data_IF_440031957989
#
_entry.id   IF_440031957989
#
_cell.length_a   1.000
_cell.length_b   1.000
_cell.length_c   1.000
_cell.angle_alpha   90.00
_cell.angle_beta   90.00
_cell.angle_gamma   90.00
#
_symmetry.space_group_name_H-M   'P 1'
#
loop_
_entity.id
_entity.type
_entity.pdbx_description
1 polymer ?
#
# COMPACT_ATOMS: atom_id res chain seq x y z
N UNK A 1 2.11 10.22 7.46
CA UNK A 1 1.62 10.22 8.91
C UNK A 1 1.99 11.20 9.48
N UNK A 2 2.86 12.15 9.11
CA UNK A 2 2.89 13.63 9.79
C UNK A 2 1.85 14.53 9.40
N UNK A 3 1.29 14.93 8.12
CA UNK A 3 0.60 15.86 8.06
C UNK A 3 -0.78 15.52 8.02
N UNK A 4 -1.39 14.25 7.78
CA UNK A 4 -2.97 13.76 8.37
C UNK A 4 -2.87 14.54 9.93
N UNK A 5 -2.12 13.53 10.68
CA UNK A 5 -2.24 14.26 11.66
C UNK A 5 -2.35 15.51 11.96
N UNK A 6 -0.74 16.16 11.97
CA UNK A 6 -1.00 17.68 11.89
C UNK A 6 -2.38 18.69 12.03
N UNK A 7 -2.64 18.40 10.47
CA UNK A 7 -4.30 19.12 10.07
C UNK A 7 -5.29 18.89 10.83
N UNK A 8 -5.33 17.77 11.29
CA UNK A 8 -6.84 16.97 11.75
C UNK A 8 -6.84 17.40 13.68
N UNK A 9 -5.43 17.83 13.89
CA UNK A 9 -4.89 18.37 15.31
C UNK A 9 -4.77 19.94 15.18
N UNK A 10 -4.97 20.39 14.30
CA UNK A 10 -5.10 21.87 14.07
C UNK A 10 -6.27 22.46 13.56
N UNK A 11 -7.59 21.70 13.66
CA UNK A 11 -8.52 21.52 12.91
C UNK A 11 -9.15 22.88 12.11
N UNK A 12 -8.20 22.96 11.22
CA UNK A 12 -7.79 23.55 9.36
C UNK A 12 -8.20 22.69 8.75
N UNK A 13 -9.66 22.27 8.76
CA UNK A 13 -10.17 21.51 7.82
C UNK A 13 -10.00 22.01 5.84
N UNK A 14 -9.89 23.39 5.72
CA UNK A 14 -9.83 23.67 4.43
C UNK A 14 -8.15 23.49 3.57
N UNK A 15 -7.25 23.95 4.91
CA UNK A 15 -5.50 23.19 4.67
C UNK A 15 -5.57 21.80 4.02
N UNK A 16 -6.21 20.96 5.13
CA UNK A 16 -6.13 19.22 4.96
C UNK A 16 -6.87 19.45 3.66
N UNK A 17 -8.21 19.72 3.41
CA UNK A 17 -8.59 19.50 1.98
C UNK A 17 -7.92 19.79 0.83
N UNK A 18 -7.19 20.85 0.68
CA UNK A 18 -6.32 21.47 -0.39
C UNK A 18 -4.94 20.32 -0.14
N UNK A 19 -4.64 20.20 0.63
CA UNK A 19 -3.20 19.70 0.69
C UNK A 19 -3.75 17.65 0.43
N UNK A 20 -4.71 17.19 0.52
CA UNK A 20 -5.59 15.93 0.16
C UNK A 20 -5.66 16.14 -1.58
N UNK A 21 -6.60 17.60 -2.12
CA UNK A 21 -6.52 17.33 -3.44
C UNK A 21 -5.22 17.74 -4.49
N UNK A 22 -4.10 18.21 -3.98
CA UNK A 22 -2.77 18.27 -4.45
C UNK A 22 -2.15 16.89 -4.36
N UNK A 23 -2.31 16.36 -3.17
CA UNK A 23 -1.88 14.93 -3.58
C UNK A 23 -2.68 14.00 -4.36
N UNK A 24 -3.68 13.98 -4.33
CA UNK A 24 -4.21 13.30 -5.41
C UNK A 24 -4.39 13.62 -6.73
N UNK A 25 -3.76 14.92 -7.37
CA UNK A 25 -3.56 14.91 -8.62
C UNK A 25 -2.03 14.84 -8.88
N UNK A 26 -1.20 14.39 -8.05
CA UNK A 26 0.39 14.19 -7.63
C UNK A 26 0.35 12.91 -7.93
N UNK A 27 -1.10 11.81 -7.25
CA UNK A 27 -1.16 10.59 -7.91
C UNK A 27 -1.49 9.86 -9.06
N UNK A 28 -2.41 11.44 -9.77
CA UNK A 28 -2.67 11.03 -11.24
C UNK A 28 -1.74 11.00 -11.92
N UNK A 29 -0.86 12.05 -11.32
CA UNK A 29 0.83 12.57 -12.64
C UNK A 29 1.22 11.59 -12.60
N UNK A 30 1.60 10.76 -11.50
CA UNK A 30 2.55 9.30 -11.43
C UNK A 30 1.76 8.52 -11.95
N UNK A 31 0.65 8.70 -12.69
CA UNK A 31 -0.46 6.85 -12.45
C UNK A 31 -0.65 6.27 -11.29
N UNK A 32 -0.82 6.90 -10.22
CA UNK A 32 -1.00 6.26 -8.66
C UNK A 32 -2.39 5.76 -8.32
N UNK A 33 -3.15 4.97 -9.26
CA UNK A 33 -5.02 5.23 -9.63
C UNK A 33 -5.38 4.47 -8.26
N UNK A 34 -4.42 3.79 -7.48
CA UNK A 34 -4.74 3.36 -5.93
C UNK A 34 -4.74 4.08 -4.66
N UNK A 35 -3.44 4.73 -4.93
CA UNK A 35 -3.37 5.69 -3.65
C UNK A 35 -4.24 7.39 -4.04
N UNK A 36 -4.20 7.20 -5.12
CA UNK A 36 -5.64 8.47 -6.00
C UNK A 36 -6.73 8.26 -5.38
N UNK A 37 -7.24 6.92 -5.42
CA UNK A 37 -8.54 6.52 -5.12
C UNK A 37 -8.37 6.75 -3.59
N UNK A 38 -7.59 6.14 -2.79
CA UNK A 38 -7.59 6.38 -1.28
C UNK A 38 -7.18 8.19 -1.05
N UNK A 39 -6.72 8.51 -1.38
CA UNK A 39 -7.04 9.91 -1.39
C UNK A 39 -8.32 10.50 -1.50
N UNK A 40 -9.07 10.16 -2.65
CA UNK A 40 -10.55 10.46 -2.54
C UNK A 40 -11.25 10.13 -1.54
N UNK A 41 -11.17 8.63 -0.82
CA UNK A 41 -11.40 8.23 0.41
C UNK A 41 -11.49 8.93 1.36
N UNK A 42 -10.65 10.04 1.62
CA UNK A 42 -10.10 10.65 2.71
C UNK A 42 -11.43 11.92 2.45
N UNK A 43 -12.09 12.43 1.39
CA UNK A 43 -12.14 13.37 1.40
C UNK A 43 -14.08 12.95 1.40
N UNK A 44 -14.26 11.49 0.97
CA UNK A 44 -15.80 11.38 0.91
C UNK A 44 -15.85 10.86 2.82
N UNK A 45 -15.11 10.63 3.47
CA UNK A 45 -15.24 10.35 5.13
C UNK A 45 -15.37 11.96 5.36
N UNK A 46 -15.34 13.08 4.52
CA UNK A 46 -15.31 14.16 5.66
C UNK A 46 -17.18 14.80 5.15
N UNK A 47 -17.94 14.00 4.59
CA UNK A 47 -19.11 13.93 4.01
C UNK A 47 -20.00 13.08 4.32
N UNK A 48 -21.48 13.60 4.31
CA UNK A 48 -22.14 12.68 4.61
C UNK A 48 -23.39 12.14 3.88
N UNK A 49 -23.84 10.99 3.88
CA UNK A 49 -25.43 11.09 2.68
C UNK A 49 -26.58 11.80 3.21
N UNK A 50 -26.56 13.34 2.91
CA UNK A 50 -27.31 13.94 2.83
C UNK A 50 -27.49 15.34 2.24
N UNK A 51 -28.84 15.95 2.25
CA UNK A 51 -28.77 17.02 1.06
C UNK A 51 -28.42 18.61 1.90
N UNK A 52 -27.38 18.39 3.07
CA UNK A 52 -26.72 19.26 3.68
C UNK A 52 -25.96 20.11 2.50
N UNK A 53 -25.78 21.48 2.43
CA UNK A 53 -25.15 21.75 1.79
C UNK A 53 -23.23 21.55 2.02
N UNK A 54 -23.03 21.76 0.97
CA UNK A 54 -20.87 21.30 0.80
C UNK A 54 -20.40 22.05 1.74
N UNK A 55 -19.69 21.90 2.42
CA UNK A 55 -18.52 23.03 3.05
C UNK A 55 -17.63 23.95 2.39
N UNK A 56 -18.18 25.24 2.41
CA UNK A 56 -17.41 26.01 1.03
C UNK A 56 -15.72 25.58 0.52
N UNK A 57 -14.91 25.08 2.17
CA UNK A 57 -13.51 24.64 2.01
C UNK A 57 -13.71 23.53 1.06
N UNK A 58 -14.47 22.54 1.15
CA UNK A 58 -15.15 21.17 -0.06
C UNK A 58 -14.95 21.61 -1.50
N UNK A 59 -15.74 22.54 -1.74
CA UNK A 59 -15.97 23.14 -2.99
C UNK A 59 -14.56 23.88 -3.80
N UNK A 60 -14.06 24.47 -2.98
CA UNK A 60 -12.80 25.25 -3.99
C UNK A 60 -11.49 24.60 -4.16
N UNK A 61 -11.51 23.12 -4.63
CA UNK A 61 -11.08 22.85 -5.19
C UNK A 61 -10.53 22.02 -6.03
N UNK A 62 -11.56 20.66 -6.32
CA UNK A 62 -11.27 19.87 -7.56
C UNK A 62 -12.61 19.93 -7.82
N UNK A 63 -14.17 20.10 -7.16
CA UNK A 63 -15.70 19.64 -7.89
C UNK A 63 -16.09 21.05 -7.39
N UNK A 64 -16.09 21.98 -8.51
CA UNK A 64 -16.42 23.57 -8.20
C UNK A 64 -18.34 23.36 -8.42
N UNK A 65 -19.15 22.23 -8.53
CA UNK A 65 -20.48 22.05 -9.25
C UNK A 65 -21.17 21.69 -8.26
N UNK A 66 -20.89 20.80 -7.05
CA UNK A 66 -21.86 19.93 -6.08
C UNK A 66 -22.15 20.84 -5.40
N UNK A 67 -23.44 20.77 -4.86
CA UNK A 67 -24.63 21.50 -4.03
C UNK A 67 -24.56 20.83 -2.59
N UNK A 68 -24.59 19.53 -2.47
CA UNK A 68 -25.02 18.97 -1.34
C UNK A 68 -24.12 17.88 -1.43
N UNK A 69 -23.86 17.56 0.23
CA UNK A 69 -23.01 16.45 0.63
C UNK A 69 -23.43 15.36 0.22
N UNK A 70 -24.25 14.99 -0.42
CA UNK A 70 -24.89 13.77 -0.75
C UNK A 70 -24.30 13.40 -2.76
N UNK A 71 -24.63 14.38 -3.18
CA UNK A 71 -24.25 14.84 -4.66
C UNK A 71 -22.77 14.41 -5.08
N UNK A 72 -21.95 15.30 -3.65
CA UNK A 72 -20.76 15.19 -4.25
C UNK A 72 -19.82 13.94 -3.42
N UNK A 73 -20.44 13.59 -2.45
CA UNK A 73 -19.93 12.10 -1.95
C UNK A 73 -20.12 10.53 -2.97
N UNK A 74 -21.39 11.04 -3.65
CA UNK A 74 -21.66 10.65 -4.79
C UNK A 74 -20.60 9.89 -5.71
N UNK A 75 -20.39 11.00 -6.37
CA UNK A 75 -20.02 11.08 -7.61
C UNK A 75 -17.86 11.08 -6.53
N UNK A 76 -17.90 11.57 -5.64
CA UNK A 76 -16.10 10.77 -5.17
C UNK A 76 -16.65 9.48 -5.10
N UNK A 77 -17.80 8.60 -4.62
CA UNK A 77 -17.19 7.00 -4.91
C UNK A 77 -17.09 6.99 -6.38
N UNK A 78 -18.23 7.21 -7.02
CA UNK A 78 -17.99 7.02 -8.40
C UNK A 78 -16.53 7.15 -9.12
N UNK A 79 -15.81 8.28 -8.41
CA UNK A 79 -14.38 8.09 -9.43
C UNK A 79 -13.55 7.22 -8.27
N UNK A 80 -13.54 7.15 -7.23
CA UNK A 80 -12.72 5.89 -5.71
C UNK A 80 -13.08 4.51 -7.17
N UNK A 81 -14.52 4.27 -7.18
CA UNK A 81 -14.25 3.10 -7.49
C UNK A 81 -13.88 2.87 -9.39
N UNK A 82 -13.24 4.14 -9.73
CA UNK A 82 -13.20 3.96 -11.04
C UNK A 82 -11.44 4.17 -11.15
N UNK A 83 -11.04 4.57 -10.07
CA UNK A 83 -9.64 3.90 -9.68
C UNK A 83 -9.01 3.25 -8.99
N UNK A 84 -10.17 2.37 -8.85
CA UNK A 84 -9.67 1.05 -7.82
C UNK A 84 -9.62 0.55 -9.14
N UNK A 85 -10.53 0.10 -10.26
CA UNK A 85 -10.66 -0.50 -11.17
C UNK A 85 -9.52 -0.40 -12.08
N UNK A 86 -9.14 0.98 -12.60
CA UNK A 86 -7.51 1.32 -12.98
C UNK A 86 -6.86 0.50 -12.65
N UNK A 87 -6.72 0.62 -11.37
CA UNK A 87 -5.18 -0.07 -10.56
C UNK A 87 -5.62 -1.36 -9.87
N UNK A 88 -7.05 -2.30 -10.77
CA UNK A 88 -7.49 -4.13 -10.47
C UNK A 88 -7.45 -4.37 -9.17
N UNK A 89 -8.07 -3.06 -8.08
CA UNK A 89 -8.49 -3.45 -6.91
C UNK A 89 -9.57 -3.36 -6.68
N UNK A 90 -10.31 -4.75 -7.79
CA UNK A 90 -11.86 -4.99 -7.80
C UNK A 90 -12.51 -5.26 -6.50
N UNK A 91 -11.97 -5.57 -5.61
CA UNK A 91 -12.35 -6.34 -4.20
C UNK A 91 -12.72 -4.95 -3.21
N UNK A 92 -11.75 -4.16 -3.50
CA UNK A 92 -12.15 -2.63 -2.54
C UNK A 92 -13.00 -1.84 -3.18
N UNK A 93 -13.32 -1.77 -4.59
CA UNK A 93 -14.02 -1.46 -5.62
C UNK A 93 -15.46 -1.66 -5.13
N UNK A 94 -15.57 -3.21 -5.29
CA UNK A 94 -17.25 -3.47 -4.85
C UNK A 94 -17.31 -3.55 -3.74
N UNK A 95 -16.38 -2.74 -2.51
CA UNK A 95 -16.97 -2.33 -0.72
C UNK A 95 -17.85 -0.93 -1.52
N UNK A 96 -17.16 -0.25 -1.96
CA UNK A 96 -18.06 1.28 -2.48
C UNK A 96 -18.94 1.00 -3.78
N UNK A 97 -19.26 -0.43 -4.19
CA UNK A 97 -20.89 -0.48 -5.19
C UNK A 97 -21.71 -0.69 -4.50
N UNK A 98 -21.14 -1.65 -3.26
CA UNK A 98 -22.34 -2.38 -1.80
C UNK A 98 -22.93 -0.96 -1.42
N UNK A 99 -22.02 -0.23 -1.02
CA UNK A 99 -22.59 1.38 -0.49
C UNK A 99 -23.81 2.32 -1.51
N UNK A 100 -22.99 2.20 -2.58
CA UNK A 100 -23.62 2.89 -3.47
C UNK A 100 -25.28 1.63 -3.39
N UNK A 101 -25.49 1.06 -3.58
CA UNK A 101 -26.44 0.05 -3.86
C UNK A 101 -27.24 0.26 -3.01
N UNK A 102 -27.05 0.22 -1.87
CA UNK A 102 -27.99 0.75 -0.73
C UNK A 102 -28.47 1.74 -0.96
N UNK A 103 -27.78 2.85 -1.24
CA UNK A 103 -28.43 4.34 -0.95
C UNK A 103 -29.24 4.18 -2.40
N UNK A 104 -28.73 3.50 -3.49
CA UNK A 104 -29.90 3.77 -4.84
C UNK A 104 -31.36 3.02 -4.10
N UNK A 105 -31.09 1.71 -3.05
CA UNK A 105 -32.38 1.27 -3.40
C UNK A 105 -33.00 1.41 -2.06
N UNK A 106 -32.56 2.22 -1.35
CA UNK A 106 -33.09 2.18 0.27
C UNK A 106 -33.26 3.83 0.72
N UNK A 107 -32.70 4.76 -0.07
CA UNK A 107 -32.74 6.51 0.07
C UNK A 107 -33.42 6.98 -0.84
N UNK A 108 -32.80 6.74 -2.11
CA UNK A 108 -33.29 7.31 -3.49
C UNK A 108 -34.18 6.76 -4.06
N UNK A 109 -34.09 5.59 -4.28
CA UNK A 109 -34.77 4.79 -5.10
C UNK A 109 -34.58 4.87 -6.38
N UNK A 110 -33.47 5.06 -6.94
CA UNK A 110 -32.92 5.54 -8.06
C UNK A 110 -32.52 4.23 -8.29
N UNK A 111 -33.34 3.41 -9.39
CA UNK A 111 -33.30 1.81 -10.06
C UNK A 111 -32.48 1.77 -10.96
N UNK A 112 -32.45 2.93 -11.70
CA UNK A 112 -31.60 3.23 -13.23
C UNK A 112 -30.14 2.97 -12.69
N UNK A 113 -29.76 4.02 -11.28
CA UNK A 113 -28.34 4.22 -10.72
C UNK A 113 -28.23 2.63 -10.35
N UNK A 114 -29.59 2.12 -9.62
CA UNK A 114 -28.81 0.68 -8.85
C UNK A 114 -28.52 -0.52 -9.71
N UNK A 115 -29.48 -0.03 -10.95
CA UNK A 115 -29.13 -1.55 -11.92
C UNK A 115 -27.77 -1.21 -12.61
N UNK A 116 -27.15 0.14 -12.95
CA UNK A 116 -25.71 0.04 -13.23
C UNK A 116 -25.08 -0.39 -12.30
N UNK A 117 -24.66 -0.16 -11.14
CA UNK A 117 -23.85 -0.75 -10.02
C UNK A 117 -23.51 -1.70 -9.87
N UNK A 118 -25.01 -2.40 -9.81
CA UNK A 118 -25.29 -3.51 -10.04
C UNK A 118 -24.16 -4.87 -10.83
N UNK A 119 -24.63 -4.24 -12.56
CA UNK A 119 -24.06 -4.56 -13.56
C UNK A 119 -22.36 -4.53 -13.09
N UNK A 120 -22.08 -3.42 -12.63
CA UNK A 120 -20.57 -3.24 -12.06
C UNK A 120 -19.96 -4.50 -11.40
N UNK A 121 -20.45 -4.17 -10.43
CA UNK A 121 -20.40 -5.15 -9.76
C UNK A 121 -19.86 -6.63 -9.95
N UNK A 122 -20.92 -7.34 -11.27
CA UNK A 122 -21.29 -8.50 -11.61
C UNK A 122 -19.67 -8.39 -12.14
N UNK A 123 -19.41 -7.58 -13.07
CA UNK A 123 -18.17 -7.17 -14.01
C UNK A 123 -17.05 -7.46 -13.24
N UNK A 124 -16.84 -6.92 -11.60
CA UNK A 124 -16.00 -7.32 -11.09
C UNK A 124 -15.73 -8.54 -10.66
N UNK A 125 -16.59 -9.11 -10.14
CA UNK A 125 -16.44 -10.57 -10.18
C UNK A 125 -15.75 -11.34 -10.68
N UNK A 126 -16.71 -10.88 -12.34
CA UNK A 126 -16.28 -11.60 -13.35
C UNK A 126 -14.52 -11.60 -13.54
N UNK A 127 -14.38 -9.63 -13.09
CA UNK A 127 -12.58 -9.87 -13.32
C UNK A 127 -11.77 -10.51 -12.37
N UNK A 128 -12.33 -10.68 -10.84
CA UNK A 128 -11.83 -10.97 -9.81
C UNK A 128 -11.59 -12.53 -10.48
N UNK A 129 -12.02 -13.96 -10.94
CA UNK A 129 -11.83 -14.82 -11.48
C UNK A 129 -11.28 -14.96 -12.49
N UNK A 130 -11.21 -14.61 -13.42
CA UNK A 130 -10.95 -14.11 -15.22
C UNK A 130 -9.97 -13.86 -15.57
N UNK A 131 -9.22 -12.40 -14.59
CA UNK A 131 -8.41 -12.04 -14.92
C UNK A 131 -7.34 -11.48 -14.15
N UNK A 132 -6.32 -11.80 -14.59
CA UNK A 132 -4.47 -11.80 -13.82
C UNK A 132 -4.32 -10.92 -13.09
N UNK A 133 -4.44 -11.22 -11.84
CA UNK A 133 -4.16 -9.85 -10.76
C UNK A 133 -2.60 -9.67 -10.64
N UNK A 134 -1.71 -8.12 -11.24
CA UNK A 134 -0.57 -8.44 -11.11
C UNK A 134 -0.03 -7.53 -9.09
N UNK A 135 0.59 -8.83 -8.61
CA UNK A 135 1.13 -8.90 -7.82
C UNK A 135 2.21 -7.58 -7.43
N UNK A 136 1.88 -7.15 -6.22
CA UNK A 136 2.89 -5.68 -6.06
C UNK A 136 4.43 -6.09 -5.60
N UNK A 137 5.15 -6.00 -5.78
CA UNK A 137 6.37 -5.83 -5.21
C UNK A 137 6.74 -5.05 -3.87
N UNK A 138 7.27 -5.41 -3.15
CA UNK A 138 7.79 -4.49 -1.84
C UNK A 138 9.14 -4.61 -1.43
N UNK A 139 9.28 -3.47 -1.48
CA UNK A 139 10.95 -2.92 -0.77
C UNK A 139 10.96 -2.03 0.36
N UNK A 140 11.90 -2.75 1.30
CA UNK A 140 12.33 -2.28 2.80
C UNK A 140 13.37 -1.35 2.54
N UNK A 141 13.70 0.09 2.91
CA UNK A 141 14.68 1.19 2.24
C UNK A 141 14.92 2.12 3.49
N UNK A 142 16.31 1.81 3.44
CA UNK A 142 17.06 2.44 4.79
C UNK A 142 18.03 3.36 4.60
N UNK A 143 17.33 4.43 5.03
CA UNK A 143 18.59 6.16 4.76
C UNK A 143 19.17 6.42 6.29
N UNK A 144 20.55 5.85 5.51
CA UNK A 144 21.33 6.36 6.29
C UNK A 144 22.38 7.52 6.30
N UNK A 145 23.09 8.43 7.16
CA UNK A 145 23.95 9.39 7.02
C UNK A 145 23.13 11.15 7.79
N UNK A 146 23.59 11.68 7.52
CA UNK A 146 22.83 12.78 8.02
C UNK A 146 22.59 13.77 6.85
N UNK A 147 23.06 13.36 5.82
CA UNK A 147 22.90 14.34 4.41
C UNK A 147 21.43 13.93 4.23
N UNK A 148 20.81 13.33 4.68
CA UNK A 148 19.06 13.19 4.45
C UNK A 148 18.51 14.32 5.32
N UNK A 149 17.01 15.19 4.75
CA UNK A 149 16.50 15.37 6.01
C UNK A 149 16.01 14.75 6.84
N UNK A 150 15.69 15.71 7.62
CA UNK A 150 15.57 14.83 9.53
C UNK A 150 14.15 13.49 9.38
N UNK A 151 13.41 14.30 8.63
CA UNK A 151 12.11 13.09 8.08
C UNK A 151 12.58 11.56 7.44
N UNK A 152 13.94 11.37 7.43
CA UNK A 152 14.50 10.34 6.29
C UNK A 152 15.70 9.87 7.04
N UNK A 153 16.45 10.61 7.76
CA UNK A 153 17.70 10.53 8.88
C UNK A 153 17.21 8.95 9.65
N UNK A 154 18.09 8.29 9.22
CA UNK A 154 17.68 6.66 10.52
C UNK A 154 16.52 6.24 10.53
N UNK A 155 15.54 6.52 9.25
CA UNK A 155 14.28 5.76 9.29
C UNK A 155 14.02 4.65 8.30
N UNK A 156 13.48 3.70 8.52
CA UNK A 156 13.16 2.81 7.44
C UNK A 156 11.57 2.84 6.56
N UNK A 157 11.60 2.43 5.96
CA UNK A 157 10.47 2.97 5.05
C UNK A 157 9.89 1.29 4.37
N UNK A 158 8.53 0.76 4.13
CA UNK A 158 8.74 -0.08 3.15
C UNK A 158 7.84 0.78 1.97
N UNK A 159 8.07 0.40 0.80
CA UNK A 159 7.83 1.06 -0.70
C UNK A 159 6.71 -0.11 -1.12
N UNK A 160 5.75 -0.08 -1.54
CA UNK A 160 4.83 -0.78 -2.64
C UNK A 160 5.04 -0.46 -4.01
N UNK A 161 5.93 -1.24 -5.01
CA UNK A 161 6.14 -1.25 -6.52
C UNK A 161 5.49 -1.79 -7.06
N UNK A 162 4.92 -1.45 -8.47
CA UNK A 162 4.29 -2.11 -9.74
C UNK A 162 5.37 -2.69 -10.32
N UNK A 163 4.55 -4.21 -10.79
CA UNK A 163 5.33 -5.07 -11.34
C UNK A 163 5.62 -4.89 -12.78
N UNK A 164 5.01 -3.76 -13.26
CA UNK A 164 5.85 -3.38 -14.55
C UNK A 164 7.16 -2.71 -14.75
N UNK A 165 7.67 -2.87 -13.87
CA UNK A 165 9.41 -2.69 -13.30
C UNK A 165 10.05 -3.58 -12.56
N UNK A 166 11.17 -4.04 -13.09
CA UNK A 166 11.77 -4.92 -12.46
C UNK A 166 12.42 -4.38 -11.45
N UNK A 167 13.60 -5.20 -10.12
CA UNK A 167 14.30 -4.52 -9.26
C UNK A 167 15.15 -3.41 -9.81
N UNK A 168 15.99 -3.59 -10.57
CA UNK A 168 17.12 -2.92 -11.38
C UNK A 168 15.84 -1.58 -11.89
N UNK A 169 15.04 -1.66 -12.70
CA UNK A 169 14.25 -0.28 -12.74
C UNK A 169 14.03 0.48 -11.53
N UNK A 170 13.38 -0.41 -10.33
CA UNK A 170 13.21 0.12 -8.85
C UNK A 170 14.54 1.19 -8.35
N UNK A 171 15.42 0.46 -8.43
CA UNK A 171 17.17 0.77 -7.81
C UNK A 171 17.08 2.15 -8.44
N UNK A 172 17.00 2.21 -9.86
CA UNK A 172 17.25 3.60 -10.69
C UNK A 172 16.37 4.32 -10.71
N UNK A 173 15.22 4.25 -10.36
CA UNK A 173 14.11 5.04 -9.60
C UNK A 173 14.29 5.50 -8.39
N UNK A 174 14.73 4.93 -7.10
CA UNK A 174 15.28 5.61 -5.78
C UNK A 174 16.53 6.25 -6.64
N UNK A 175 17.43 6.22 -7.06
CA UNK A 175 18.63 6.95 -7.76
C UNK A 175 18.28 8.28 -7.92
N UNK A 176 17.18 8.33 -9.08
CA UNK A 176 16.94 9.58 -9.63
C UNK A 176 15.89 10.30 -8.21
N UNK A 177 15.38 9.90 -7.18
CA UNK A 177 14.86 10.47 -6.73
C UNK A 177 15.97 11.13 -5.37
N UNK A 178 16.83 10.52 -5.00
CA UNK A 178 18.01 10.86 -4.55
C UNK A 178 19.48 10.71 -5.13
N UNK A 179 19.37 11.92 -6.37
CA UNK A 179 21.01 11.80 -7.12
C UNK A 179 22.15 11.70 -6.80
N UNK A 180 22.29 11.97 -5.39
CA UNK A 180 23.58 12.23 -4.49
C UNK A 180 23.64 11.43 -3.24
N UNK A 181 22.36 10.11 -3.80
CA UNK A 181 22.65 8.77 -2.85
C UNK A 181 23.79 8.21 -3.10
N UNK A 182 24.55 6.93 -2.52
CA UNK A 182 25.33 6.18 -2.91
C UNK A 182 24.10 5.19 -2.59
N UNK A 183 23.73 3.75 -3.56
CA UNK A 183 23.42 2.61 -3.13
C UNK A 183 24.10 1.48 -2.39
N UNK A 184 23.78 1.24 -1.35
CA UNK A 184 24.41 0.03 -0.73
C UNK A 184 24.44 -1.32 -1.10
N UNK A 185 24.95 -1.88 -1.13
CA UNK A 185 24.43 -3.68 -1.50
C UNK A 185 24.85 -4.31 0.21
N UNK A 186 25.01 -3.80 1.48
CA UNK A 186 24.82 -4.25 2.73
C UNK A 186 24.67 -3.70 2.86
N UNK A 187 23.88 -4.25 4.41
CA UNK A 187 23.84 -2.87 5.42
C UNK A 187 24.77 -2.50 6.23
N UNK A 188 25.17 -1.22 6.19
CA UNK A 188 25.75 0.03 6.81
C UNK A 188 25.94 -0.29 7.62
N UNK A 189 27.22 -0.24 8.57
CA UNK A 189 27.44 -0.46 9.88
C UNK A 189 27.35 0.57 10.93
N UNK A 190 27.63 0.75 12.08
CA UNK A 190 27.33 2.17 13.05
C UNK A 190 27.59 3.30 12.51
N UNK A 191 29.37 3.50 11.71
CA UNK A 191 30.06 4.18 11.74
C UNK A 191 29.60 4.80 10.01
N UNK A 192 29.30 4.01 9.49
CA UNK A 192 28.33 5.14 7.91
C UNK A 192 27.15 5.69 8.42
N UNK A 193 26.33 5.58 9.45
CA UNK A 193 24.94 5.95 10.43
C UNK A 193 25.39 7.29 10.62
N UNK A 194 26.69 7.72 10.99
CA UNK A 194 27.18 9.19 11.70
C UNK A 194 27.66 9.51 10.52
N UNK A 195 28.22 9.25 10.04
CA UNK A 195 28.67 10.20 8.51
C UNK A 195 27.77 11.14 7.49
N UNK A 196 28.15 11.95 7.03
CA UNK A 196 28.02 13.51 6.50
C UNK A 196 26.77 12.80 5.09
N UNK A 197 27.55 11.68 4.48
CA UNK A 197 27.04 11.31 3.39
C UNK A 197 25.71 10.88 3.24
N UNK A 198 25.11 10.29 1.90
CA UNK A 198 23.48 10.01 2.10
C UNK A 198 23.81 8.34 1.26
N UNK A 199 23.43 7.69 2.30
CA UNK A 199 23.62 5.99 1.91
C UNK A 199 22.57 5.41 2.07
N UNK A 200 21.89 4.56 0.82
CA UNK A 200 20.70 4.56 0.60
C UNK A 200 20.62 2.49 0.70
N UNK A 201 20.24 1.78 1.77
CA UNK A 201 20.43 0.54 1.51
C UNK A 201 18.75 -0.35 1.14
N UNK A 202 18.48 -1.26 0.01
CA UNK A 202 17.24 -1.23 -0.44
C UNK A 202 17.40 -2.92 -0.32
N UNK A 203 16.14 -3.41 0.07
CA UNK A 203 16.01 -4.94 0.30
C UNK A 203 14.95 -5.44 -0.25
N UNK A 204 14.42 -6.27 -0.66
CA UNK A 204 13.24 -7.11 -1.35
C UNK A 204 12.68 -7.31 0.00
N UNK A 205 11.30 -7.48 0.26
CA UNK A 205 10.37 -7.75 1.32
C UNK A 205 9.25 -8.52 0.74
N UNK A 206 8.51 -9.45 1.54
CA UNK A 206 7.65 -9.96 1.25
C UNK A 206 6.24 -10.03 2.33
N UNK A 207 4.91 -9.35 1.85
CA UNK A 207 4.02 -9.72 2.56
C UNK A 207 3.80 -10.59 3.29
N UNK A 208 3.27 -10.57 4.38
CA UNK A 208 2.86 -11.80 5.61
C UNK A 208 1.58 -11.24 5.57
N UNK A 209 0.66 -12.52 4.54
CA UNK A 209 -0.65 -12.26 4.62
C UNK A 209 -1.43 -13.09 5.93
N UNK A 210 -2.50 -12.22 6.63
CA UNK A 210 -3.06 -12.85 7.64
C UNK A 210 -4.43 -13.69 7.29
N UNK A 211 -4.24 -14.81 7.07
CA UNK A 211 -4.97 -15.79 6.39
C UNK A 211 -5.96 -16.43 7.29
N UNK A 212 -6.20 -16.08 9.01
CA UNK A 212 -6.45 -16.43 9.78
C UNK A 212 -8.05 -16.99 9.76
N UNK A 213 -8.60 -15.92 9.20
CA UNK A 213 -10.10 -15.71 8.86
C UNK A 213 -10.66 -16.37 7.97
N UNK A 214 -9.81 -16.63 7.12
CA UNK A 214 -9.86 -17.99 5.52
C UNK A 214 -9.59 -19.14 5.74
N UNK A 215 -8.56 -19.56 6.80
CA UNK A 215 -8.01 -20.88 6.51
C UNK A 215 -8.81 -22.22 6.27
N UNK A 216 -10.02 -21.69 6.74
CA UNK A 216 -11.19 -23.04 7.13
C UNK A 216 -12.13 -23.35 5.74
N UNK A 217 -12.49 -21.61 4.93
CA UNK A 217 -13.25 -21.65 4.45
C UNK A 217 -12.63 -22.29 2.71
N UNK A 218 -13.61 -22.92 2.22
CA UNK A 218 -13.13 -23.70 0.32
C UNK A 218 -13.64 -22.50 -0.62
N UNK A 219 -12.47 -21.20 -0.09
CA UNK A 219 -12.08 -19.59 -0.93
C UNK A 219 -11.73 -20.26 -2.36
N UNK A 220 -11.29 -20.22 -3.39
CA UNK A 220 -10.92 -20.54 -4.50
C UNK A 220 -9.67 -19.18 -4.45
N UNK A 221 -8.66 -19.59 -5.42
CA UNK A 221 -7.05 -19.17 -4.43
C UNK A 221 -7.05 -17.86 -5.20
N UNK A 222 -7.83 -17.14 -6.26
CA UNK A 222 -8.01 -16.14 -6.93
C UNK A 222 -8.61 -15.34 -5.80
N UNK A 223 -9.85 -15.56 -5.99
CA UNK A 223 -10.72 -14.96 -4.64
C UNK A 223 -10.03 -14.33 -3.08
N UNK A 224 -9.26 -15.78 -2.75
CA UNK A 224 -8.26 -15.44 -1.71
C UNK A 224 -7.43 -14.32 -1.56
N UNK A 225 -6.42 -14.54 -2.94
CA UNK A 225 -5.92 -13.40 -3.58
C UNK A 225 -5.85 -11.65 -2.89
N UNK A 226 -7.00 -11.80 -3.42
CA UNK A 226 -7.84 -10.42 -3.69
C UNK A 226 -7.68 -10.00 -2.42
N UNK A 227 -8.92 -10.63 -1.29
CA UNK A 227 -9.22 -10.58 0.12
C UNK A 227 -7.66 -10.32 0.59
N UNK A 228 -6.61 -11.18 0.69
CA UNK A 228 -5.13 -11.06 1.04
C UNK A 228 -4.78 -10.10 0.99
N UNK A 229 -4.71 -9.31 -0.57
CA UNK A 229 -3.84 -8.39 -0.59
C UNK A 229 -4.35 -6.51 -0.38
N UNK A 230 -5.50 -6.30 0.59
CA UNK A 230 -5.85 -5.64 1.54
C UNK A 230 -5.35 -5.91 2.43
N UNK A 231 -5.25 -4.64 3.39
CA UNK A 231 -5.05 -4.34 4.46
C UNK A 231 -3.19 -5.34 5.13
N UNK A 232 -2.22 -4.77 4.05
CA UNK A 232 -0.96 -5.74 4.03
C UNK A 232 -0.42 -4.68 5.35
N UNK A 233 0.01 -4.92 6.65
CA UNK A 233 0.88 -4.37 7.45
C UNK A 233 2.09 -4.96 7.88
N UNK A 234 2.31 -6.37 7.67
CA UNK A 234 3.18 -7.23 7.79
C UNK A 234 4.20 -7.65 7.16
N UNK A 235 5.73 -7.12 7.10
CA UNK A 235 6.40 -7.88 5.86
C UNK A 235 7.41 -8.61 6.16
N UNK A 236 8.32 -9.22 5.73
CA UNK A 236 9.56 -10.32 6.25
C UNK A 236 10.33 -10.10 4.95
N UNK A 237 11.92 -10.55 5.50
CA UNK A 237 12.58 -10.76 4.77
C UNK A 237 13.59 -11.85 5.05
N UNK A 238 13.99 -13.02 4.50
CA UNK A 238 15.16 -14.01 4.60
C UNK A 238 16.36 -13.66 4.39
N UNK A 239 17.49 -13.48 5.30
CA UNK A 239 19.11 -13.59 4.91
C UNK A 239 19.99 -14.51 5.35
N UNK A 240 20.37 -14.90 4.03
CA UNK A 240 21.44 -16.53 4.43
C UNK A 240 22.56 -16.32 6.01
N UNK A 241 22.35 -17.03 6.86
CA UNK A 241 23.43 -17.04 7.83
C UNK A 241 24.34 -18.38 7.65
N UNK A 242 25.83 -17.81 7.09
CA UNK A 242 26.74 -18.61 6.78
C UNK A 242 27.32 -19.05 8.32
N UNK A 243 27.32 -20.03 8.56
CA UNK A 243 27.69 -20.78 10.06
C UNK A 243 29.02 -20.77 9.41
N UNK A 244 30.11 -20.51 9.98
CA UNK A 244 31.46 -20.56 10.27
C UNK A 244 31.81 -21.89 10.14
N UNK A 245 31.06 -22.73 10.93
CA UNK A 245 31.36 -24.00 12.12
C UNK A 245 31.04 -24.76 10.67
N UNK A 246 31.65 -25.66 10.14
CA UNK A 246 31.95 -27.36 9.68
C UNK A 246 32.62 -27.33 8.98
N UNK A 247 33.66 -27.60 8.87
CA UNK A 247 34.87 -28.44 7.96
C UNK A 247 34.43 -29.70 7.76
N UNK A 248 33.36 -30.15 8.05
CA UNK A 248 32.56 -31.75 7.43
C UNK A 248 31.59 -31.42 7.44
N UNK A 249 31.06 -32.88 5.78
CA UNK A 249 29.94 -32.75 5.58
C UNK A 249 29.19 -32.40 4.41
N UNK A 250 29.68 -32.83 2.90
CA UNK A 250 29.69 -32.54 1.55
C UNK A 250 27.65 -32.43 1.57
N UNK A 251 27.02 -32.38 2.00
CA UNK A 251 25.66 -31.55 1.71
C UNK A 251 25.52 -30.71 1.82
N UNK A 252 25.24 -29.94 0.95
CA UNK A 252 25.54 -28.41 0.87
C UNK A 252 23.71 -27.84 0.61
N UNK A 253 22.64 -28.88 0.88
CA UNK A 253 21.59 -28.09 0.80
C UNK A 253 20.79 -28.09 2.26
N UNK A 254 21.67 -29.09 3.42
CA UNK A 254 21.00 -28.75 4.62
C UNK A 254 22.02 -27.75 5.64
N UNK A 255 22.53 -26.79 5.16
CA UNK A 255 23.55 -26.01 5.54
C UNK A 255 22.87 -24.80 6.10
N UNK A 256 22.12 -23.92 5.40
CA UNK A 256 21.62 -22.90 5.55
C UNK A 256 20.74 -22.33 6.84
N UNK A 257 21.41 -21.68 8.02
CA UNK A 257 20.30 -21.23 8.85
C UNK A 257 19.92 -19.89 7.79
N UNK A 258 18.87 -20.01 7.64
CA UNK A 258 17.93 -18.10 7.64
C UNK A 258 17.86 -17.20 8.81
N UNK A 259 18.47 -15.86 8.64
CA UNK A 259 18.01 -15.09 9.61
C UNK A 259 16.85 -15.08 8.62
N UNK A 260 15.57 -14.55 9.77
CA UNK A 260 14.03 -13.71 9.05
C UNK A 260 14.44 -12.48 9.52
N UNK A 261 13.85 -11.47 9.49
CA UNK A 261 13.46 -10.07 9.84
C UNK A 261 12.25 -9.83 9.57
N UNK A 262 11.28 -9.52 10.04
CA UNK A 262 9.85 -9.12 9.95
C UNK A 262 10.38 -7.75 10.68
N UNK A 263 9.07 -6.45 9.73
CA UNK A 263 8.96 -5.08 9.35
C UNK A 263 7.52 -5.48 10.18
N UNK A 264 7.01 -4.25 10.95
CA UNK A 264 5.87 -3.67 11.08
C UNK A 264 5.64 -2.12 10.96
N UNK A 265 4.70 -1.91 9.43
CA UNK A 265 4.58 -0.54 9.16
C UNK A 265 3.70 0.44 10.03
N UNK A 266 3.48 1.56 10.04
CA UNK A 266 2.92 2.28 10.58
C UNK A 266 1.37 2.33 9.97
N UNK A 267 1.04 2.16 8.60
CA UNK A 267 -0.34 1.92 8.05
C UNK A 267 -0.02 1.36 7.32
N UNK A 268 -1.36 0.34 6.57
CA UNK A 268 -1.30 -1.04 6.09
C UNK A 268 -1.18 -0.16 4.32
N UNK A 269 -1.21 -1.30 3.56
CA UNK A 269 -0.77 -1.10 1.82
C UNK A 269 -2.20 -1.72 1.14
N UNK A 270 -2.91 -1.55 0.41
CA UNK A 270 -2.81 -0.08 -0.12
C UNK A 270 -2.90 0.87 1.19
N UNK A 271 -2.89 2.13 0.79
CA UNK A 271 -2.71 3.44 1.20
C UNK A 271 -3.10 4.83 0.60
N UNK A 272 -2.80 5.91 1.24
CA UNK A 272 -2.59 6.94 0.48
C UNK A 272 -0.86 7.00 0.24
N UNK A 273 -0.47 6.46 0.43
CA UNK A 273 1.11 6.55 0.13
C UNK A 273 1.67 5.43 -0.79
N UNK A 274 2.08 5.72 -1.32
CA UNK A 274 3.50 4.48 -2.00
C UNK A 274 4.13 3.88 -0.68
N UNK A 275 4.52 4.11 0.09
CA UNK A 275 5.88 3.92 1.20
C UNK A 275 5.12 4.75 2.65
N UNK A 276 5.52 3.67 3.22
CA UNK A 276 4.94 3.49 5.11
C UNK A 276 6.00 3.75 6.16
N UNK A 277 6.43 4.06 6.87
CA UNK A 277 7.24 4.07 7.59
C UNK A 277 7.38 2.61 8.22
N UNK A 278 8.34 2.20 8.98
CA UNK A 278 8.71 0.71 10.08
C UNK A 278 8.47 1.45 11.25
N UNK A 279 7.34 0.70 12.03
CA UNK A 279 7.60 1.06 13.33
C UNK A 279 8.28 0.59 14.47
N UNK A 280 8.37 -1.29 14.19
CA UNK A 280 8.88 -2.31 14.52
C UNK A 280 9.52 -2.92 13.70
N UNK A 281 10.68 -3.55 14.17
CA UNK A 281 11.59 -4.95 13.55
C UNK A 281 12.01 -5.71 14.36
N UNK A 282 12.05 -6.84 13.94
CA UNK A 282 12.44 -8.11 14.69
C UNK A 282 13.00 -8.97 14.16
N UNK A 283 13.98 -9.81 14.53
CA UNK A 283 14.58 -10.40 13.55
C UNK A 283 14.64 -12.16 14.49
N UNK A 284 14.83 -13.10 13.80
CA UNK A 284 14.85 -14.59 14.30
C UNK A 284 15.28 -15.55 13.56
N UNK A 285 16.35 -16.54 14.37
CA UNK A 285 16.95 -17.24 13.45
C UNK A 285 15.76 -18.93 12.95
N UNK A 286 15.87 -19.03 11.71
CA UNK A 286 14.98 -19.91 11.06
C UNK A 286 15.84 -21.58 10.82
N UNK A 287 15.22 -22.11 11.10
CA UNK A 287 15.90 -23.35 10.92
C UNK A 287 15.42 -23.99 9.66
N UNK A 288 17.08 -24.47 8.46
CA UNK A 288 16.25 -25.52 7.57
C UNK A 288 15.20 -26.05 7.38
N UNK A 289 14.92 -26.63 7.93
CA UNK A 289 13.77 -27.55 7.63
C UNK A 289 12.50 -26.39 7.56
N UNK A 290 12.57 -25.45 8.32
CA UNK A 290 11.61 -24.18 7.99
C UNK A 290 11.29 -22.98 7.21
N UNK A 291 12.44 -23.31 6.83
CA UNK A 291 12.80 -22.40 5.63
C UNK A 291 12.54 -22.98 4.15
N UNK A 292 12.59 -24.54 4.08
CA UNK A 292 12.33 -25.43 3.38
C UNK A 292 10.61 -25.75 3.44
N UNK A 293 9.86 -26.03 4.15
CA UNK A 293 8.80 -25.69 4.71
C UNK A 293 8.12 -24.28 3.66
N UNK A 294 8.43 -23.15 4.60
CA UNK A 294 8.14 -21.96 3.52
C UNK A 294 8.86 -21.59 2.25
N UNK A 295 9.58 -22.05 1.31
CA UNK A 295 9.74 -22.19 0.43
C UNK A 295 8.91 -22.88 -0.40
N UNK A 296 8.34 -24.00 -0.29
CA UNK A 296 7.57 -24.82 -0.25
C UNK A 296 6.01 -24.14 -0.79
N UNK A 297 6.12 -23.27 0.33
CA UNK A 297 4.63 -22.59 0.27
C UNK A 297 4.33 -21.58 -0.44
N UNK A 298 5.66 -20.95 -0.79
CA UNK A 298 5.66 -20.35 -1.74
C UNK A 298 5.38 -19.62 -3.46
N UNK A 299 5.95 -21.65 -3.69
CA UNK A 299 5.59 -21.78 -5.43
C UNK A 299 4.88 -22.47 -5.37
#
# INVERSE_FOLDING_TARGET
MYIKNFYQQINNSELYTRYVCKLFNLHLECENYIEAAHSLDLLSNLLNWSDEPVPLYLVANIYHDYRSNYTFKEALFEDIITYLDKGRMWNAALSYCKELSKIYEHQVQDYQKLSNILKKMAQFYDNIMNETFPEAEYFCIYYYGRGFPCFLQYKTFIYRWRMTEKLRDFNTHIQRLFPNANLVNVAPGSEIKESSSQNIYIRQVYPVFNDKKYKDLPIHGQILRHLLESDLKIFYCSTPLITQDSSEYENSSLRLCNSRTIYCTSVSFPGILVQAPVVSTESHEISPIKNFIDEIKRN
#
